data_IF_321280415176
#
_entry.id   IF_321280415176
#
_cell.length_a   1.000
_cell.length_b   1.000
_cell.length_c   1.000
_cell.angle_alpha   90.00
_cell.angle_beta   90.00
_cell.angle_gamma   90.00
#
_symmetry.space_group_name_H-M   'P 1'
#
loop_
_entity.id
_entity.type
_entity.pdbx_description
1 polymer ?
#
# COMPACT_ATOMS: atom_id res chain seq x y z
N UNK A 1 -41.79 26.98 1.58
CA UNK A 1 -41.71 25.93 2.44
C UNK A 1 -42.12 24.97 2.10
N UNK A 2 -41.08 24.38 1.99
CA UNK A 2 -41.14 22.83 1.54
C UNK A 2 -40.31 21.96 1.80
N UNK A 3 -40.57 21.28 2.84
CA UNK A 3 -39.16 20.65 3.61
C UNK A 3 -38.89 19.28 3.23
N UNK A 4 -37.36 19.29 2.90
CA UNK A 4 -36.64 18.25 2.44
C UNK A 4 -36.08 17.53 3.89
N UNK A 5 -36.97 16.65 4.47
CA UNK A 5 -36.98 15.80 5.52
C UNK A 5 -35.72 14.70 4.75
N UNK A 6 -34.50 14.63 4.89
CA UNK A 6 -33.28 14.12 4.71
C UNK A 6 -33.83 12.28 4.80
N UNK A 7 -33.91 11.82 4.27
CA UNK A 7 -33.93 10.28 3.98
C UNK A 7 -32.82 9.44 4.87
N UNK A 8 -33.55 8.73 5.63
CA UNK A 8 -32.41 7.78 6.76
C UNK A 8 -31.55 6.90 5.89
N UNK A 9 -30.46 7.38 5.46
CA UNK A 9 -29.18 5.92 4.91
C UNK A 9 -28.99 5.11 5.54
N UNK A 10 -29.90 4.22 5.92
CA UNK A 10 -29.98 3.05 7.05
C UNK A 10 -29.40 2.52 5.93
N UNK A 11 -27.57 2.30 6.11
CA UNK A 11 -26.86 1.37 5.14
C UNK A 11 -27.10 0.41 6.23
N UNK A 12 -27.70 -0.99 5.74
CA UNK A 12 -28.30 -2.10 5.88
C UNK A 12 -26.98 -2.99 5.18
N UNK A 13 -25.87 -2.98 6.27
CA UNK A 13 -24.79 -3.72 5.84
C UNK A 13 -25.38 -5.41 6.05
N UNK A 14 -25.76 -6.06 5.50
CA UNK A 14 -26.83 -7.32 5.55
C UNK A 14 -25.70 -8.55 6.67
N UNK A 15 -25.77 -8.12 7.77
CA UNK A 15 -25.27 -8.67 9.12
C UNK A 15 -25.62 -9.91 8.57
N UNK A 16 -25.00 -10.80 8.22
CA UNK A 16 -25.13 -12.32 8.06
C UNK A 16 -26.07 -12.83 9.53
N UNK A 17 -27.48 -13.33 9.51
CA UNK A 17 -27.83 -13.59 10.50
C UNK A 17 -27.17 -14.32 12.04
N UNK A 18 -26.53 -14.21 12.88
CA UNK A 18 -26.27 -14.75 13.63
C UNK A 18 -26.44 -16.35 13.61
N UNK A 19 -27.84 -16.96 13.83
CA UNK A 19 -28.17 -17.99 13.10
C UNK A 19 -27.43 -19.18 12.07
N UNK A 20 -27.05 -18.07 11.36
CA UNK A 20 -26.38 -19.00 10.61
C UNK A 20 -25.00 -19.30 10.82
N UNK A 21 -24.37 -18.22 11.53
CA UNK A 21 -22.49 -18.43 11.87
C UNK A 21 -22.85 -19.21 13.27
N UNK A 22 -23.78 -19.69 13.98
CA UNK A 22 -24.42 -20.90 14.76
C UNK A 22 -24.20 -22.30 14.27
N UNK A 23 -25.21 -22.33 13.51
CA UNK A 23 -25.64 -23.22 12.31
C UNK A 23 -24.02 -23.85 11.35
N UNK A 24 -23.45 -22.78 10.94
CA UNK A 24 -21.82 -23.10 10.38
C UNK A 24 -21.00 -23.53 11.44
N UNK A 25 -21.15 -23.17 12.77
CA UNK A 25 -20.04 -23.64 13.32
C UNK A 25 -20.96 -24.82 13.91
N UNK A 26 -21.90 -25.13 14.63
CA UNK A 26 -22.22 -26.51 14.91
C UNK A 26 -22.30 -27.97 14.07
N UNK A 27 -22.25 -27.35 12.32
CA UNK A 27 -22.14 -28.02 11.82
C UNK A 27 -20.46 -28.77 11.49
N UNK A 28 -20.01 -27.32 11.66
CA UNK A 28 -18.25 -27.86 11.67
C UNK A 28 -18.10 -28.72 12.25
N UNK A 29 -18.52 -28.59 14.06
CA UNK A 29 -18.23 -29.36 15.19
C UNK A 29 -18.61 -30.86 15.01
N UNK A 30 -20.31 -30.93 14.61
CA UNK A 30 -20.32 -32.44 14.13
C UNK A 30 -19.93 -33.14 13.22
N UNK A 31 -19.41 -32.54 12.01
CA UNK A 31 -18.45 -33.00 11.05
C UNK A 31 -17.12 -33.61 11.76
N UNK A 32 -16.47 -31.92 12.98
CA UNK A 32 -15.47 -32.92 13.31
C UNK A 32 -15.40 -33.75 14.30
N UNK A 33 -16.47 -34.49 15.29
CA UNK A 33 -16.87 -35.06 15.85
C UNK A 33 -17.08 -36.37 14.78
N UNK A 34 -17.63 -36.42 13.83
CA UNK A 34 -18.03 -37.68 13.47
C UNK A 34 -16.62 -37.87 12.50
N UNK A 35 -15.74 -37.53 11.91
CA UNK A 35 -14.73 -37.63 11.82
C UNK A 35 -13.67 -38.09 12.70
N UNK A 36 -13.28 -37.43 13.96
CA UNK A 36 -12.79 -38.44 14.92
C UNK A 36 -13.26 -39.71 15.40
N UNK A 37 -14.59 -39.60 15.38
CA UNK A 37 -15.31 -40.95 15.70
C UNK A 37 -15.07 -42.19 15.04
N UNK A 38 -15.26 -41.67 13.29
CA UNK A 38 -14.52 -42.47 12.30
C UNK A 38 -13.04 -43.11 12.15
N UNK A 39 -12.33 -41.83 12.80
CA UNK A 39 -10.81 -42.63 12.76
C UNK A 39 -10.40 -43.58 14.17
N UNK A 40 -11.46 -43.31 14.72
CA UNK A 40 -11.06 -43.86 16.50
C UNK A 40 -11.86 -45.15 16.21
N UNK A 41 -12.86 -45.22 15.58
CA UNK A 41 -13.75 -46.57 14.98
C UNK A 41 -12.83 -47.61 13.83
N UNK A 42 -12.55 -47.02 12.87
CA UNK A 42 -11.21 -47.46 11.86
C UNK A 42 -10.13 -47.98 12.80
N UNK A 43 -9.10 -47.40 13.87
CA UNK A 43 -8.36 -47.33 14.47
C UNK A 43 -8.56 -48.37 15.86
N UNK A 44 -9.89 -48.87 16.11
CA UNK A 44 -9.67 -50.13 17.24
C UNK A 44 -10.43 -51.34 16.26
N UNK A 45 -10.96 -51.20 15.10
CA UNK A 45 -11.29 -52.43 13.95
C UNK A 45 -10.05 -52.74 13.55
N UNK A 46 -8.74 -51.85 12.98
CA UNK A 46 -7.82 -52.25 12.26
C UNK A 46 -6.72 -51.83 12.61
N UNK A 47 -5.89 -52.33 13.50
CA UNK A 47 -4.82 -51.69 14.82
C UNK A 47 -3.53 -52.50 13.76
N UNK A 48 -3.62 -53.90 13.48
CA UNK A 48 -2.33 -53.77 12.20
C UNK A 48 -1.87 -53.01 11.03
N UNK A 49 -2.70 -52.62 10.40
CA UNK A 49 -2.54 -52.06 9.24
C UNK A 49 -2.41 -50.36 9.68
N UNK A 50 -3.10 -50.00 10.42
CA UNK A 50 -2.60 -48.89 11.40
C UNK A 50 -1.65 -48.38 11.81
N UNK A 51 -0.93 -49.07 12.25
CA UNK A 51 0.60 -49.10 13.40
C UNK A 51 1.58 -49.38 12.12
N UNK A 52 1.37 -49.73 10.90
CA UNK A 52 2.57 -49.73 9.71
C UNK A 52 2.39 -48.32 9.00
N UNK A 53 1.35 -47.67 8.99
CA UNK A 53 0.94 -46.28 8.51
C UNK A 53 1.34 -45.15 9.38
N UNK A 54 1.00 -45.23 10.09
CA UNK A 54 1.72 -44.64 11.43
C UNK A 54 2.84 -44.07 11.45
N UNK A 55 3.76 -45.27 11.51
CA UNK A 55 5.08 -45.64 11.68
C UNK A 55 6.08 -44.68 10.51
N UNK A 56 5.62 -44.79 8.67
CA UNK A 56 5.91 -44.24 8.08
C UNK A 56 5.34 -42.68 7.67
N UNK A 57 4.29 -42.44 8.65
CA UNK A 57 4.17 -41.41 8.63
C UNK A 57 5.33 -40.39 9.80
N UNK A 58 5.51 -41.01 11.01
CA UNK A 58 6.51 -40.80 11.96
C UNK A 58 7.81 -40.43 11.06
N UNK A 59 8.14 -41.07 10.38
CA UNK A 59 9.28 -40.82 10.37
C UNK A 59 9.14 -39.67 8.46
N UNK A 60 8.32 -39.56 8.00
CA UNK A 60 8.08 -39.27 6.88
C UNK A 60 7.91 -37.23 7.69
N UNK A 61 6.98 -37.65 8.83
CA UNK A 61 7.16 -36.09 9.08
C UNK A 61 8.31 -35.35 9.58
N UNK A 62 9.33 -36.33 10.47
CA UNK A 62 10.47 -36.43 11.34
C UNK A 62 11.58 -36.02 9.88
N UNK A 63 11.52 -36.26 8.81
CA UNK A 63 12.39 -35.97 7.62
C UNK A 63 11.85 -34.47 7.17
N UNK A 64 10.36 -34.59 6.66
CA UNK A 64 10.10 -33.19 6.56
C UNK A 64 10.21 -32.06 7.46
N UNK A 65 10.08 -32.20 8.75
CA UNK A 65 10.33 -31.84 10.34
C UNK A 65 11.96 -31.05 9.67
N UNK A 66 13.03 -31.83 9.40
CA UNK A 66 14.29 -31.48 9.43
C UNK A 66 14.45 -30.66 8.32
N UNK A 67 13.74 -31.00 6.83
CA UNK A 67 13.81 -30.33 5.99
C UNK A 67 13.12 -28.67 6.23
N UNK A 68 12.13 -28.34 6.45
CA UNK A 68 11.40 -27.66 7.29
C UNK A 68 12.37 -26.60 7.97
N UNK A 69 12.72 -27.11 9.25
CA UNK A 69 14.03 -26.42 10.17
C UNK A 69 15.27 -25.66 8.92
N UNK A 70 15.54 -26.49 8.34
CA UNK A 70 16.52 -25.46 7.27
C UNK A 70 16.04 -24.46 6.40
N UNK A 71 14.54 -24.67 6.21
CA UNK A 71 14.20 -23.60 5.55
C UNK A 71 13.79 -22.65 6.40
N UNK A 72 13.33 -22.36 7.09
CA UNK A 72 13.08 -21.54 8.37
C UNK A 72 14.46 -20.92 8.60
N UNK A 73 15.40 -21.57 9.04
CA UNK A 73 16.71 -21.04 9.51
C UNK A 73 17.06 -20.17 7.89
N UNK A 74 17.26 -20.26 6.83
CA UNK A 74 17.19 -19.62 5.53
C UNK A 74 16.32 -18.85 5.32
N UNK A 75 15.22 -18.64 5.49
CA UNK A 75 14.23 -17.76 5.77
C UNK A 75 14.28 -16.86 6.57
N UNK A 76 14.54 -16.88 7.42
CA UNK A 76 15.40 -15.84 9.19
C UNK A 76 16.82 -15.19 8.65
N UNK A 77 17.95 -15.44 7.78
CA UNK A 77 18.54 -14.85 7.38
C UNK A 77 18.60 -14.28 6.11
N UNK A 78 17.46 -14.13 5.46
CA UNK A 78 16.98 -14.01 4.33
C UNK A 78 16.35 -11.83 5.12
N UNK A 79 15.26 -12.32 6.03
CA UNK A 79 14.78 -11.58 6.26
C UNK A 79 15.82 -10.58 7.10
N UNK A 80 16.94 -11.64 7.91
CA UNK A 80 17.82 -10.31 8.56
C UNK A 80 18.78 -9.78 6.80
N UNK A 81 18.62 -9.80 6.31
CA UNK A 81 19.23 -9.23 5.30
C UNK A 81 18.77 -8.19 4.43
N UNK A 82 16.99 -8.49 4.65
CA UNK A 82 16.66 -7.33 3.56
C UNK A 82 16.39 -6.37 4.96
N UNK A 83 16.17 -6.66 6.54
CA UNK A 83 16.08 -5.49 7.37
C UNK A 83 17.63 -4.80 7.34
N UNK A 84 18.58 -5.34 7.32
CA UNK A 84 20.12 -4.93 7.53
C UNK A 84 20.10 -3.70 5.71
N UNK A 85 19.88 -4.24 5.00
CA UNK A 85 19.93 -3.62 3.94
C UNK A 85 18.68 -2.75 3.44
N UNK A 86 17.54 -2.54 4.28
CA UNK A 86 16.78 -1.70 4.61
C UNK A 86 17.08 -0.61 5.60
N UNK A 87 17.81 -0.79 6.51
CA UNK A 87 18.23 -0.08 7.74
C UNK A 87 19.53 0.58 7.17
N UNK A 88 20.37 0.32 6.38
CA UNK A 88 22.00 0.43 6.26
C UNK A 88 22.06 1.57 5.00
N UNK A 89 21.01 1.15 3.86
CA UNK A 89 20.87 1.24 2.15
C UNK A 89 20.29 1.96 1.98
N UNK A 90 18.80 1.48 2.34
CA UNK A 90 17.67 2.40 1.67
C UNK A 90 17.22 3.21 2.78
N UNK A 91 17.54 3.65 3.83
CA UNK A 91 16.91 4.50 4.88
C UNK A 91 17.90 5.72 4.74
N UNK A 92 19.49 5.18 4.42
CA UNK A 92 20.17 6.93 4.64
C UNK A 92 19.97 7.53 2.90
N UNK A 93 20.16 6.55 1.98
CA UNK A 93 19.09 7.00 0.61
C UNK A 93 18.04 8.04 0.68
N UNK A 94 17.04 7.53 1.69
CA UNK A 94 15.76 8.31 1.59
C UNK A 94 16.40 9.91 2.52
N UNK A 95 17.04 9.66 3.66
CA UNK A 95 17.42 11.03 4.11
C UNK A 95 18.14 11.94 3.42
N UNK A 96 19.36 11.61 2.64
CA UNK A 96 20.04 12.49 1.64
C UNK A 96 18.82 13.04 0.36
N UNK A 97 17.92 11.94 -0.20
CA UNK A 97 16.88 12.68 -0.94
C UNK A 97 15.96 13.55 -0.08
N UNK A 98 15.59 13.56 1.37
CA UNK A 98 14.63 14.79 1.73
C UNK A 98 15.84 15.46 1.73
N UNK A 99 17.31 15.52 2.13
CA UNK A 99 18.22 16.81 2.36
C UNK A 99 18.03 17.67 0.87
N UNK A 100 18.03 16.44 -0.29
CA UNK A 100 18.49 17.35 -1.83
C UNK A 100 17.56 17.46 -2.34
N UNK A 101 16.26 17.66 -1.92
CA UNK A 101 14.66 18.09 -2.10
C UNK A 101 14.90 19.36 -1.23
N UNK A 102 14.94 20.19 0.39
CA UNK A 102 15.13 21.02 0.66
C UNK A 102 16.11 22.09 0.12
N UNK A 103 17.16 21.54 -0.40
CA UNK A 103 18.52 21.99 -0.94
C UNK A 103 17.77 22.46 -2.57
N UNK A 104 17.78 21.50 -3.25
CA UNK A 104 16.99 21.79 -4.48
C UNK A 104 15.75 23.32 -4.36
N UNK A 105 14.89 22.55 -3.53
CA UNK A 105 13.77 24.42 -3.26
C UNK A 105 14.65 25.70 -2.63
N UNK A 106 15.58 25.27 -2.05
CA UNK A 106 16.72 26.28 -1.41
C UNK A 106 17.17 27.63 -2.48
N UNK A 107 17.72 26.46 -3.27
CA UNK A 107 18.22 26.86 -5.03
C UNK A 107 17.23 27.67 -5.66
N UNK A 108 16.50 26.72 -6.04
CA UNK A 108 15.29 27.26 -6.86
C UNK A 108 14.52 28.36 -6.41
N UNK A 109 13.88 28.56 -4.57
CA UNK A 109 13.92 29.97 -4.63
C UNK A 109 15.20 31.08 -4.48
N UNK A 110 15.93 31.28 -4.24
CA UNK A 110 17.06 31.79 -4.49
C UNK A 110 17.36 32.32 -5.78
N UNK A 111 17.34 31.70 -6.85
CA UNK A 111 17.20 31.77 -8.14
C UNK A 111 16.23 32.46 -8.51
N UNK A 112 15.20 31.79 -8.26
CA UNK A 112 13.63 32.89 -8.46
C UNK A 112 13.82 34.32 -7.63
N UNK A 113 14.03 34.72 -6.52
CA UNK A 113 13.73 35.84 -5.65
C UNK A 113 15.07 36.93 -6.26
N UNK A 114 15.99 36.26 -6.55
CA UNK A 114 17.20 36.83 -6.76
C UNK A 114 17.80 37.27 -8.10
N UNK A 115 17.07 36.02 -8.87
CA UNK A 115 17.93 36.21 -10.75
C UNK A 115 16.89 36.78 -11.65
N UNK A 116 15.56 35.73 -10.92
CA UNK A 116 14.52 35.99 -12.09
C UNK A 116 13.48 37.17 -11.92
N UNK A 117 12.92 37.49 -10.35
CA UNK A 117 12.29 38.70 -10.42
C UNK A 117 12.61 39.67 -10.17
N UNK A 118 13.97 40.28 -10.20
CA UNK A 118 15.14 41.62 -10.82
C UNK A 118 14.77 41.62 -12.42
N UNK A 119 14.80 40.62 -13.14
CA UNK A 119 14.92 40.38 -14.93
C UNK A 119 13.89 40.82 -15.26
N UNK A 120 12.32 40.08 -14.18
CA UNK A 120 11.20 39.85 -14.97
C UNK A 120 10.41 41.64 -14.74
N UNK A 121 11.04 42.40 -13.63
CA UNK A 121 10.27 43.52 -13.02
C UNK A 121 11.35 44.66 -14.12
N UNK A 122 12.33 44.58 -14.65
CA UNK A 122 13.28 45.05 -15.67
C UNK A 122 12.24 45.30 -16.76
N UNK A 123 12.50 44.03 -17.35
CA UNK A 123 11.22 44.17 -18.84
C UNK A 123 10.57 44.44 -18.40
N UNK A 124 9.62 44.16 -17.86
CA UNK A 124 8.13 44.66 -17.31
C UNK A 124 7.97 45.93 -17.64
N UNK A 125 9.10 46.61 -16.91
CA UNK A 125 8.88 48.48 -17.02
C UNK A 125 9.52 48.93 -17.85
N UNK A 126 10.41 48.18 -18.75
CA UNK A 126 10.74 48.89 -20.10
C UNK A 126 9.27 48.28 -21.46
N UNK A 127 8.87 47.41 -21.35
CA UNK A 127 7.45 46.71 -21.64
C UNK A 127 6.29 47.73 -21.58
N UNK A 128 6.46 47.64 -20.51
CA UNK A 128 4.99 48.91 -19.84
C UNK A 128 5.07 50.39 -20.65
N UNK A 129 6.36 50.90 -20.51
CA UNK A 129 7.08 52.23 -20.78
C UNK A 129 6.89 52.13 -22.80
N UNK A 130 7.69 51.33 -23.15
CA UNK A 130 7.12 51.49 -24.78
C UNK A 130 5.66 50.83 -25.20
N UNK A 131 4.53 50.22 -24.54
CA UNK A 131 3.82 49.74 -25.09
C UNK A 131 2.85 51.60 -24.48
N UNK A 132 2.73 51.98 -23.36
CA UNK A 132 2.44 53.16 -22.95
C UNK A 132 2.79 54.46 -23.97
N UNK A 133 4.18 54.19 -24.21
CA UNK A 133 4.23 55.69 -25.70
C UNK A 133 3.78 55.31 -26.55
N UNK A 134 3.72 53.76 -26.96
CA UNK A 134 3.18 53.46 -28.42
C UNK A 134 0.87 53.68 -27.93
N UNK A 135 0.64 53.70 -27.13
CA UNK A 135 -0.87 54.08 -26.69
C UNK A 135 -1.40 55.25 -26.81
N UNK A 136 0.25 56.00 -26.05
CA UNK A 136 -0.01 57.81 -26.04
C UNK A 136 0.27 58.13 -27.85
N UNK A 137 1.02 58.02 -28.23
CA UNK A 137 1.95 58.66 -29.50
C UNK A 137 1.54 57.22 -30.90
N UNK A 138 1.18 56.51 -31.15
CA UNK A 138 0.70 55.91 -31.41
C UNK A 138 -0.86 56.62 -32.53
N UNK A 139 -0.34 56.43 -33.74
CA UNK A 139 -1.62 56.53 -34.46
C UNK A 139 -2.56 55.41 -34.39
N UNK A 140 -4.46 55.64 -34.31
CA UNK A 140 -5.13 54.87 -34.57
C UNK A 140 -5.22 54.05 -35.81
N UNK A 141 -4.66 54.65 -36.85
CA UNK A 141 -5.38 54.86 -38.47
C UNK A 141 -5.22 53.43 -38.91
N UNK A 142 -3.95 52.74 -37.82
CA UNK A 142 -2.94 51.52 -38.93
C UNK A 142 -3.70 50.19 -38.48
N UNK A 143 -4.62 49.84 -38.15
CA UNK A 143 -5.20 48.96 -37.39
C UNK A 143 -6.59 48.73 -38.35
N UNK A 144 -6.84 48.78 -39.48
CA UNK A 144 -8.32 48.43 -40.21
C UNK A 144 -6.88 47.43 -40.83
N UNK A 145 -7.78 46.13 -41.08
CA UNK A 145 -7.56 45.48 -41.97
C UNK A 145 -8.49 45.26 -43.38
N UNK A 146 -7.57 45.59 -44.13
CA UNK A 146 -8.41 45.42 -46.15
C UNK A 146 -9.82 44.77 -46.11
#
# INVERSE_FOLDING_TARGET
MITETPTPVENRTEAIPIIYVVIGVVVLIILGIALAAGILFLASNYSAELEAVRDVFIIALALESCVFGVVLMLMLIMLIRLVNTVEFEIKPILEQTNETIGTVRGTTNFVSKNVIDPVVKTKSYVVGVRQGLRALFGDPRKNLPD
#
